data_IF_907882001333
#
_entry.id   IF_907882001333
#
_cell.length_a   1.000
_cell.length_b   1.000
_cell.length_c   1.000
_cell.angle_alpha   90.00
_cell.angle_beta   90.00
_cell.angle_gamma   90.00
#
_symmetry.space_group_name_H-M   'P 1'
#
loop_
_entity.id
_entity.type
_entity.pdbx_description
1 polymer ?
#
# COMPACT_ATOMS: atom_id res chain seq x y z
N UNK A 1 -20.17 3.60 9.98
CA UNK A 1 -20.29 4.23 8.58
C UNK A 1 -20.06 3.71 7.29
N UNK A 2 -20.52 3.14 6.62
CA UNK A 2 -19.83 2.34 5.33
C UNK A 2 -18.98 3.53 4.23
N UNK A 3 -17.98 2.09 3.88
CA UNK A 3 -17.24 3.16 2.84
C UNK A 3 -18.17 3.10 1.41
N UNK A 4 -17.91 4.27 0.50
CA UNK A 4 -18.82 4.50 -0.55
C UNK A 4 -18.03 4.50 -1.92
N UNK A 5 -16.81 4.65 -2.06
CA UNK A 5 -16.12 5.10 -2.76
C UNK A 5 -14.50 4.67 -2.65
N UNK A 6 -13.29 4.24 -3.80
CA UNK A 6 -11.92 4.81 -3.20
C UNK A 6 -11.53 5.53 -4.53
N UNK A 7 -10.83 6.56 -4.15
CA UNK A 7 -9.80 7.26 -5.14
C UNK A 7 -8.34 7.43 -5.14
N UNK A 8 -7.64 8.33 -5.78
CA UNK A 8 -6.62 8.83 -5.31
C UNK A 8 -5.46 7.42 -5.02
N UNK A 9 -4.91 6.37 -6.23
CA UNK A 9 -4.18 5.62 -5.43
C UNK A 9 -2.81 6.07 -6.22
N UNK A 10 -2.13 5.99 -5.05
CA UNK A 10 -0.53 6.53 -5.51
C UNK A 10 0.47 5.43 -4.75
N UNK A 11 2.03 5.57 -5.22
CA UNK A 11 2.57 4.64 -5.05
C UNK A 11 4.03 5.88 -4.57
N UNK A 12 5.12 5.48 -3.98
CA UNK A 12 6.44 6.13 -3.61
C UNK A 12 7.29 5.03 -3.83
N UNK A 13 8.40 5.27 -4.89
CA UNK A 13 8.97 4.29 -4.56
C UNK A 13 10.09 4.06 -3.33
N UNK A 14 10.37 2.78 -3.24
CA UNK A 14 11.74 3.04 -1.44
C UNK A 14 12.99 2.78 -2.05
N UNK A 15 13.81 3.44 -1.80
CA UNK A 15 14.88 3.24 -1.63
C UNK A 15 15.85 3.05 -0.21
N UNK A 16 16.48 1.80 -0.01
CA UNK A 16 17.34 1.18 0.95
C UNK A 16 19.14 1.74 0.52
N UNK A 17 19.03 2.43 1.87
CA UNK A 17 20.77 2.51 2.53
C UNK A 17 21.43 1.63 2.46
N UNK A 18 23.16 1.32 2.76
CA UNK A 18 24.27 0.06 2.88
C UNK A 18 23.38 -0.44 4.32
N UNK A 19 22.83 0.48 5.22
CA UNK A 19 22.35 0.14 6.60
C UNK A 19 21.10 -0.52 6.67
N UNK A 20 20.39 -0.63 5.30
CA UNK A 20 19.18 -1.04 5.44
C UNK A 20 18.22 0.14 6.22
N UNK A 21 18.14 0.94 6.08
CA UNK A 21 17.52 2.27 6.31
C UNK A 21 16.82 2.50 5.04
N UNK A 22 15.59 2.36 4.85
CA UNK A 22 14.36 2.92 4.45
C UNK A 22 14.19 4.43 4.24
N UNK A 23 14.28 5.10 2.49
CA UNK A 23 14.07 6.48 2.20
C UNK A 23 12.89 5.77 1.10
N UNK A 24 11.92 7.19 1.29
CA UNK A 24 10.63 7.13 0.04
C UNK A 24 10.50 8.46 -0.20
N UNK A 25 10.52 7.79 -1.73
CA UNK A 25 10.71 8.83 -3.08
C UNK A 25 9.55 9.87 -3.01
N UNK A 26 9.19 10.71 -4.07
CA UNK A 26 8.21 11.23 -4.18
C UNK A 26 7.00 10.87 -4.77
N UNK A 27 5.76 10.65 -3.92
CA UNK A 27 4.36 9.90 -4.40
C UNK A 27 3.89 10.02 -5.84
N UNK A 28 3.89 9.09 -6.71
CA UNK A 28 3.30 9.70 -7.60
C UNK A 28 1.39 8.70 -7.99
N UNK A 29 0.96 9.50 -8.97
CA UNK A 29 -0.29 8.59 -9.78
C UNK A 29 0.24 7.42 -9.77
N UNK A 30 -0.76 6.06 -9.12
CA UNK A 30 -0.52 4.78 -9.36
C UNK A 30 -1.32 4.55 -10.81
N UNK A 31 -2.40 4.38 -10.59
CA UNK A 31 -3.26 4.39 -11.57
C UNK A 31 -5.03 5.29 -11.24
N UNK A 32 -5.85 5.22 -12.17
CA UNK A 32 -7.34 5.00 -11.30
C UNK A 32 -7.50 3.88 -10.59
N UNK A 33 -8.53 3.85 -8.87
CA UNK A 33 -8.64 2.78 -8.96
C UNK A 33 -9.98 2.74 -9.02
N UNK A 34 -10.32 0.95 -8.97
CA UNK A 34 -11.57 0.18 -9.24
C UNK A 34 -11.91 -0.42 -7.97
N UNK A 35 -11.20 -0.63 -7.48
CA UNK A 35 -11.00 -1.47 -5.97
C UNK A 35 -9.93 -2.01 -5.44
N UNK A 36 -9.97 -1.65 -4.03
CA UNK A 36 -9.06 -2.25 -3.10
C UNK A 36 -9.47 -3.29 -2.32
N UNK A 37 -8.79 -4.65 -2.36
CA UNK A 37 -8.85 -5.44 -1.43
C UNK A 37 -7.67 -6.03 -0.46
N UNK A 38 -7.63 -5.60 0.67
CA UNK A 38 -6.80 -5.73 1.69
C UNK A 38 -6.81 -7.15 2.47
N UNK A 39 -6.02 -7.81 2.60
CA UNK A 39 -6.27 -8.89 3.36
C UNK A 39 -4.70 -9.41 4.52
N UNK A 40 -4.82 -9.07 5.57
CA UNK A 40 -3.91 -9.26 6.32
C UNK A 40 -3.61 -10.84 7.15
N UNK A 41 -2.60 -11.25 6.98
CA UNK A 41 -2.09 -12.62 8.03
C UNK A 41 -1.79 -12.38 9.22
N UNK A 42 -1.75 -13.08 10.29
CA UNK A 42 -1.48 -12.91 11.53
C UNK A 42 -0.05 -14.31 12.12
N UNK A 43 0.34 -14.48 12.69
CA UNK A 43 0.80 -15.19 13.19
C UNK A 43 0.30 -14.88 15.07
N UNK A 44 0.06 -16.29 15.03
CA UNK A 44 -0.97 -16.63 16.59
C UNK A 44 0.28 -17.59 17.33
N UNK A 45 0.36 -17.37 18.95
CA UNK A 45 0.96 -18.34 19.40
C UNK A 45 -0.29 -18.44 20.67
N UNK A 46 -0.32 -19.35 21.08
CA UNK A 46 -1.41 -19.49 22.79
C UNK A 46 -0.90 -20.17 23.37
N UNK A 47 -0.24 -20.14 24.31
CA UNK A 47 0.23 -20.63 25.71
C UNK A 47 -0.65 -20.96 26.61
N UNK A 48 -1.25 -22.53 26.72
CA UNK A 48 -1.90 -23.13 27.59
C UNK A 48 -0.87 -23.28 29.02
N UNK A 49 -2.16 -22.88 29.68
CA UNK A 49 -1.31 -23.11 31.56
C UNK A 49 -2.89 -23.66 32.30
N UNK A 50 -2.90 -24.67 33.29
CA UNK A 50 -4.04 -25.21 34.07
C UNK A 50 -5.14 -25.63 33.18
N UNK A 51 -4.60 -26.35 31.90
CA UNK A 51 -5.92 -26.96 31.18
C UNK A 51 -7.03 -25.54 30.40
N UNK A 52 -6.10 -24.79 30.46
CA UNK A 52 -6.80 -23.87 29.77
C UNK A 52 -5.61 -22.54 29.07
N UNK A 53 -6.54 -21.82 27.49
CA UNK A 53 -5.92 -20.95 26.93
C UNK A 53 -5.24 -19.45 28.23
N UNK A 54 -4.19 -19.63 28.52
CA UNK A 54 -3.27 -18.61 29.72
C UNK A 54 -3.10 -17.38 28.84
N UNK A 55 -2.78 -17.47 27.67
CA UNK A 55 -1.91 -15.96 26.96
C UNK A 55 -2.35 -16.68 25.36
N UNK A 56 -2.26 -15.24 24.89
CA UNK A 56 -2.96 -15.42 23.03
C UNK A 56 -1.89 -14.68 22.72
N UNK A 57 -1.40 -14.41 22.10
CA UNK A 57 -0.21 -13.80 21.06
C UNK A 57 -0.35 -13.15 19.32
N UNK A 58 -0.98 -12.33 19.15
CA UNK A 58 -1.49 -12.18 17.96
C UNK A 58 -0.51 -10.70 16.91
N UNK A 59 0.71 -11.40 16.41
CA UNK A 59 1.52 -10.11 15.53
C UNK A 59 1.25 -10.33 13.87
N UNK A 60 1.70 -9.11 13.31
CA UNK A 60 1.49 -8.94 11.86
C UNK A 60 2.52 -9.95 11.25
N UNK A 61 2.01 -10.70 10.31
CA UNK A 61 3.12 -11.36 9.75
C UNK A 61 3.23 -11.34 8.03
N UNK A 62 2.30 -10.76 7.10
CA UNK A 62 2.48 -10.58 6.17
C UNK A 62 1.06 -10.19 5.72
N UNK A 63 0.47 -8.80 4.56
CA UNK A 63 -0.89 -9.16 3.89
C UNK A 63 -0.67 -9.08 2.32
N UNK A 64 -2.04 -9.02 2.05
CA UNK A 64 -2.17 -9.21 0.31
C UNK A 64 -2.79 -7.60 0.30
N UNK A 65 -1.96 -7.36 -1.06
CA UNK A 65 -3.22 -5.81 -1.70
C UNK A 65 -3.65 -6.38 -2.81
N UNK A 66 -4.72 -6.66 -2.94
CA UNK A 66 -5.17 -6.83 -4.59
C UNK A 66 -5.91 -5.38 -4.92
N UNK A 67 -5.35 -4.82 -6.66
CA UNK A 67 -5.98 -3.50 -6.98
C UNK A 67 -6.56 -3.82 -8.01
N UNK A 68 -7.78 -3.33 -8.41
CA UNK A 68 -8.11 -3.61 -9.85
C UNK A 68 -8.23 -1.47 -10.32
N UNK A 69 -7.61 -1.40 -11.53
CA UNK A 69 -7.07 -0.15 -11.85
C UNK A 69 -7.75 -0.21 -13.30
N UNK A 70 -7.56 0.79 -14.09
CA UNK A 70 -8.16 1.16 -15.07
C UNK A 70 -7.35 0.71 -16.08
N UNK A 71 -5.73 0.78 -16.03
CA UNK A 71 -4.79 0.62 -17.19
C UNK A 71 -3.48 0.68 -16.08
N UNK A 72 -1.79 0.15 -16.77
CA UNK A 72 -0.94 -0.12 -16.35
C UNK A 72 0.01 1.22 -17.18
N UNK A 73 0.84 2.41 -16.86
CA UNK A 73 1.73 2.93 -17.98
C UNK A 73 2.84 2.34 -17.92
N UNK A 74 3.53 1.65 -19.11
CA UNK A 74 4.83 1.54 -18.85
C UNK A 74 5.69 2.06 -17.66
N UNK A 75 5.82 3.12 -17.21
CA UNK A 75 6.86 3.55 -16.61
C UNK A 75 6.49 2.98 -15.32
N UNK A 76 5.13 2.62 -14.65
CA UNK A 76 4.83 2.01 -13.32
C UNK A 76 4.74 0.87 -13.45
N UNK A 77 4.82 0.03 -14.90
CA UNK A 77 4.54 -1.41 -14.99
C UNK A 77 6.28 -1.61 -15.03
N UNK A 78 7.02 -0.99 -15.25
CA UNK A 78 8.65 -1.28 -14.55
C UNK A 78 8.92 -0.86 -13.61
N UNK A 79 8.50 0.34 -12.77
CA UNK A 79 8.89 0.35 -11.36
C UNK A 79 8.07 -0.53 -10.65
N UNK A 80 6.87 -1.10 -11.13
CA UNK A 80 5.87 -2.13 -10.13
C UNK A 80 6.76 -3.66 -10.19
N UNK A 81 7.19 -4.06 -11.62
CA UNK A 81 7.70 -5.09 -11.68
C UNK A 81 9.04 -5.24 -11.86
N UNK A 82 9.51 -4.39 -12.26
CA UNK A 82 11.15 -4.37 -11.98
C UNK A 82 11.45 -4.56 -14.13
N UNK A 83 10.52 -4.43 -14.74
CA UNK A 83 10.97 -4.48 -16.18
C UNK A 83 11.71 -3.29 -16.47
N UNK A 84 12.32 -3.66 -17.16
CA UNK A 84 13.41 -2.22 -18.43
C UNK A 84 12.53 -1.87 -18.85
N UNK A 85 12.62 -0.80 -19.53
CA UNK A 85 12.11 0.41 -20.84
C UNK A 85 13.14 -0.01 -22.05
N UNK A 86 12.77 0.15 -23.15
CA UNK A 86 14.33 0.00 -23.97
C UNK A 86 14.80 1.59 -24.21
N UNK A 87 15.36 1.98 -25.42
CA UNK A 87 15.22 3.39 -26.14
C UNK A 87 13.97 3.69 -26.47
N UNK A 88 13.26 2.08 -27.18
CA UNK A 88 12.54 2.52 -27.78
C UNK A 88 11.05 2.34 -27.15
N UNK A 89 11.02 2.69 -25.96
CA UNK A 89 9.54 2.66 -24.85
C UNK A 89 9.10 1.49 -24.86
N UNK A 90 9.95 0.71 -25.60
CA UNK A 90 9.51 -1.05 -24.71
C UNK A 90 9.50 -1.40 -23.63
N UNK A 91 8.39 -2.12 -23.29
CA UNK A 91 8.87 -2.51 -21.86
C UNK A 91 9.32 -4.42 -21.89
N UNK A 92 10.07 -4.49 -21.34
CA UNK A 92 10.68 -5.57 -21.83
C UNK A 92 10.94 -6.74 -20.14
N UNK A 93 10.18 -7.72 -20.38
CA UNK A 93 10.33 -8.56 -19.01
C UNK A 93 11.11 -9.69 -18.88
N UNK A 94 12.01 -9.69 -18.37
CA UNK A 94 12.91 -10.77 -17.96
C UNK A 94 12.40 -11.85 -16.98
N UNK A 95 13.18 -13.00 -17.22
CA UNK A 95 12.50 -14.03 -16.09
C UNK A 95 13.08 -13.81 -14.08
N UNK A 96 13.74 -12.65 -14.30
CA UNK A 96 14.24 -12.56 -12.87
C UNK A 96 14.05 -11.39 -12.50
N UNK A 97 12.93 -10.78 -13.16
CA UNK A 97 12.14 -9.37 -13.16
C UNK A 97 11.77 -9.51 -11.69
N UNK A 98 11.78 -9.05 -10.25
CA UNK A 98 11.27 -9.09 -9.13
C UNK A 98 10.99 -7.50 -8.62
N UNK A 99 9.49 -6.95 -8.52
CA UNK A 99 9.39 -5.54 -8.70
C UNK A 99 10.02 -5.19 -7.39
N UNK A 100 10.73 -3.96 -7.11
CA UNK A 100 11.60 -2.91 -6.30
C UNK A 100 10.05 -2.94 -5.16
N UNK A 101 10.31 -3.18 -4.15
CA UNK A 101 9.13 -2.37 -2.98
C UNK A 101 8.86 -1.19 -2.97
N UNK A 102 7.54 -0.99 -2.99
CA UNK A 102 7.06 0.49 -2.89
C UNK A 102 5.88 0.95 -1.61
N UNK A 103 5.82 1.99 -1.60
CA UNK A 103 4.71 2.73 -0.83
C UNK A 103 3.37 3.09 -1.40
N UNK A 104 2.38 2.67 -0.48
CA UNK A 104 1.34 2.67 -1.82
C UNK A 104 0.21 3.15 -1.01
N UNK A 105 -0.55 4.29 -1.13
CA UNK A 105 -1.41 5.26 -0.73
C UNK A 105 -2.62 5.45 -1.40
N UNK A 106 -3.81 5.16 -0.84
CA UNK A 106 -5.00 5.59 -1.69
C UNK A 106 -6.29 5.88 -0.08
N UNK A 107 -7.20 6.59 -1.02
CA UNK A 107 -8.41 6.70 -0.18
C UNK A 107 -9.61 6.22 0.14
N UNK A 108 -10.24 6.42 0.90
CA UNK A 108 -11.69 5.33 0.90
C UNK A 108 -12.98 6.72 1.16
N UNK A 109 -13.81 7.15 0.86
CA UNK A 109 -15.15 8.34 0.90
C UNK A 109 -16.13 7.66 1.64
N UNK A 110 -16.58 7.13 2.88
CA UNK A 110 -17.14 7.03 3.90
C UNK A 110 -18.59 7.75 3.39
N UNK A 111 -19.87 7.54 3.96
CA UNK A 111 -21.34 7.56 3.73
C UNK A 111 -21.20 8.95 4.06
N UNK A 112 -20.35 9.86 5.17
CA UNK A 112 -21.02 10.63 5.70
C UNK A 112 -20.13 12.60 5.14
N UNK A 113 -19.74 11.83 4.22
CA UNK A 113 -18.41 12.67 2.84
C UNK A 113 -17.59 12.74 3.31
N UNK A 114 -17.24 12.32 4.58
CA UNK A 114 -15.65 11.88 4.46
C UNK A 114 -15.09 10.95 4.42
N UNK A 115 -13.49 11.14 4.03
CA UNK A 115 -12.48 10.42 3.80
C UNK A 115 -11.65 9.76 4.82
N UNK A 116 -11.33 8.27 4.39
CA UNK A 116 -10.51 7.43 4.90
C UNK A 116 -8.66 7.40 4.66
N UNK A 117 -7.79 7.39 5.10
CA UNK A 117 -6.54 7.66 4.27
C UNK A 117 -5.56 6.94 4.58
N UNK A 118 -5.07 6.20 3.45
CA UNK A 118 -4.29 4.98 3.39
C UNK A 118 -2.39 5.06 3.55
N UNK A 119 -1.67 4.63 3.90
CA UNK A 119 -0.41 4.12 3.71
C UNK A 119 -0.28 2.90 4.08
N UNK A 120 0.65 2.23 3.01
CA UNK A 120 1.05 0.63 3.03
C UNK A 120 2.65 1.15 3.09
N UNK A 121 3.27 0.93 3.94
CA UNK A 121 4.48 1.46 3.90
C UNK A 121 5.17 0.75 2.71
N UNK A 122 5.01 -0.50 2.83
CA UNK A 122 6.22 -1.79 2.43
C UNK A 122 5.28 -2.52 1.51
N UNK A 123 4.82 -2.40 0.19
CA UNK A 123 4.05 -3.74 -0.72
C UNK A 123 4.85 -4.04 -1.77
N UNK A 124 4.95 -4.93 -2.22
CA UNK A 124 5.94 -5.56 -3.35
C UNK A 124 5.26 -6.25 -4.00
N UNK A 125 4.59 -5.80 -5.34
CA UNK A 125 4.17 -6.30 -6.34
C UNK A 125 4.85 -7.52 -7.43
N UNK A 126 3.42 -8.33 -7.77
CA UNK A 126 4.00 -9.22 -8.49
C UNK A 126 4.09 -8.95 -10.09
N UNK A 127 4.11 -10.24 -11.04
CA UNK A 127 3.87 -9.57 -12.80
C UNK A 127 2.32 -9.39 -12.52
N UNK A 128 1.48 -8.47 -13.25
CA UNK A 128 0.20 -8.10 -13.43
C UNK A 128 -0.11 -9.35 -14.11
N UNK A 129 -1.54 -9.44 -13.96
CA UNK A 129 -2.19 -10.55 -15.16
C UNK A 129 -2.86 -9.44 -16.35
N UNK A 130 -2.90 -10.01 -17.33
CA UNK A 130 -3.22 -9.49 -18.30
C UNK A 130 -4.45 -10.24 -18.60
N UNK A 131 -5.61 -9.88 -18.53
CA UNK A 131 -6.90 -10.74 -19.42
C UNK A 131 -7.34 -9.86 -20.59
N UNK A 132 -7.55 -10.19 -21.60
CA UNK A 132 -7.86 -9.48 -22.79
C UNK A 132 -9.26 -10.60 -23.28
N UNK A 133 -10.10 -9.66 -24.04
CA UNK A 133 -11.09 -10.34 -25.09
C UNK A 133 -11.26 -9.63 -26.11
N UNK A 134 -11.88 -10.20 -27.25
CA UNK A 134 -12.29 -9.65 -28.58
C UNK A 134 -14.09 -8.75 -28.52
N UNK A 135 -14.10 -7.68 -29.02
CA UNK A 135 -15.05 -6.94 -28.77
C UNK A 135 -16.25 -7.91 -29.23
N UNK A 136 -16.95 -8.00 -28.41
CA UNK A 136 -18.21 -8.43 -28.75
C UNK A 136 -19.41 -7.65 -30.06
N UNK A 137 -20.47 -8.03 -29.51
CA UNK A 137 -22.00 -6.98 -30.01
C UNK A 137 -22.43 -5.60 -29.06
N UNK A 138 -21.64 -6.13 -27.93
CA UNK A 138 -21.66 -5.23 -26.78
C UNK A 138 -20.18 -4.80 -25.74
N UNK A 139 -19.86 -3.92 -25.59
CA UNK A 139 -18.53 -2.84 -25.10
C UNK A 139 -18.77 -3.56 -23.40
N UNK A 140 -17.27 -4.46 -23.18
CA UNK A 140 -17.03 -4.93 -21.96
C UNK A 140 -15.70 -4.17 -21.79
N UNK A 141 -15.64 -3.51 -20.54
CA UNK A 141 -13.80 -3.23 -19.96
C UNK A 141 -13.36 -4.09 -19.52
N UNK A 142 -12.37 -4.69 -19.95
CA UNK A 142 -11.32 -5.15 -19.57
C UNK A 142 -10.12 -4.54 -18.36
N UNK A 143 -10.41 -4.86 -17.58
CA UNK A 143 -9.52 -3.90 -16.35
C UNK A 143 -8.55 -4.89 -15.50
N UNK A 144 -7.62 -4.29 -15.58
CA UNK A 144 -6.81 -5.45 -15.05
C UNK A 144 -6.45 -5.19 -13.55
N UNK A 145 -5.60 -6.52 -12.89
CA UNK A 145 -6.14 -6.59 -11.29
C UNK A 145 -4.19 -6.77 -11.13
N UNK A 146 -3.99 -6.35 -10.20
CA UNK A 146 -2.60 -6.26 -9.41
C UNK A 146 -2.73 -6.26 -8.08
N UNK A 147 -1.29 -7.62 -8.00
CA UNK A 147 -1.15 -8.38 -6.19
C UNK A 147 -0.10 -8.24 -5.95
N UNK A 148 -0.06 -7.47 -4.84
CA UNK A 148 1.18 -6.86 -4.03
C UNK A 148 0.95 -7.48 -2.25
N UNK A 149 2.14 -8.26 -2.15
CA UNK A 149 2.81 -8.66 -0.33
C UNK A 149 3.09 -7.46 -0.06
N UNK A 150 2.15 -6.95 0.77
CA UNK A 150 2.55 -6.42 1.55
C UNK A 150 3.24 -6.49 3.34
N UNK A 151 4.51 -6.12 3.52
CA UNK A 151 5.79 -6.21 4.35
C UNK A 151 5.68 -5.11 5.76
N UNK A 152 5.83 -5.56 6.92
CA UNK A 152 6.63 -4.74 7.87
C UNK A 152 7.73 -3.69 6.66
N UNK A 153 8.14 -2.35 7.33
CA UNK A 153 9.04 -1.89 7.19
C UNK A 153 10.16 -2.09 7.77
N UNK A 154 10.98 -1.79 7.05
CA UNK A 154 12.75 -1.92 7.76
C UNK A 154 13.11 -0.91 8.81
N UNK A 155 12.69 0.19 8.03
CA UNK A 155 12.31 1.39 9.11
C UNK A 155 11.65 1.62 10.74
N UNK A 156 12.50 1.75 11.43
CA UNK A 156 11.32 1.47 13.28
C UNK A 156 10.57 2.99 13.03
N UNK A 157 9.86 2.91 14.28
CA UNK A 157 9.27 4.34 14.55
C UNK A 157 10.22 4.62 15.62
N UNK A 158 9.27 6.06 16.19
CA UNK A 158 9.60 6.33 17.73
C UNK A 158 9.37 5.61 18.96
N UNK A 159 8.92 4.29 18.45
CA UNK A 159 8.51 3.28 19.61
C UNK A 159 9.57 2.08 19.48
N UNK A 160 10.46 2.16 18.11
CA UNK A 160 11.67 0.63 17.96
C UNK A 160 10.52 0.17 17.23
N UNK A 161 9.06 -0.06 16.74
CA UNK A 161 8.34 -0.99 15.89
C UNK A 161 8.94 -0.63 15.09
N UNK A 162 8.00 -1.00 13.77
CA UNK A 162 8.42 -1.58 12.55
C UNK A 162 6.93 -1.30 11.97
N UNK A 163 6.49 -0.58 11.47
CA UNK A 163 5.16 -0.20 11.21
C UNK A 163 4.79 -0.82 9.87
N UNK A 164 3.46 -1.21 9.48
CA UNK A 164 3.51 -2.15 8.10
C UNK A 164 2.11 -0.99 7.04
N UNK A 165 1.22 -0.38 8.16
CA UNK A 165 0.46 0.81 7.73
C UNK A 165 -0.09 2.13 8.54
N UNK A 166 -0.44 3.17 7.89
CA UNK A 166 -0.65 4.13 8.29
C UNK A 166 -2.24 4.67 8.32
N UNK A 167 -2.63 4.54 9.13
CA UNK A 167 -4.26 5.27 8.68
C UNK A 167 -5.14 6.73 9.10
N UNK A 168 -5.96 7.50 8.77
CA UNK A 168 -6.48 8.46 9.12
C UNK A 168 -7.76 8.49 9.17
N UNK A 169 -8.95 8.99 9.38
CA UNK A 169 -9.59 9.65 8.78
C UNK A 169 -10.20 10.88 9.51
N UNK A 170 -10.60 12.05 8.23
CA UNK A 170 -11.09 13.04 8.28
C UNK A 170 -12.15 13.70 9.16
N UNK A 171 -11.79 14.58 10.10
CA UNK A 171 -12.58 14.70 10.82
C UNK A 171 -12.80 13.78 12.38
N UNK A 172 -11.70 13.34 12.69
CA UNK A 172 -11.61 12.76 14.09
C UNK A 172 -10.54 13.72 15.03
N UNK A 173 -11.19 13.80 16.43
CA UNK A 173 -10.95 14.45 17.05
C UNK A 173 -9.30 14.30 17.12
N UNK A 174 -8.44 15.50 17.37
CA UNK A 174 -7.05 15.41 17.61
C UNK A 174 -5.82 14.97 15.79
N UNK A 175 -6.67 14.87 14.85
CA UNK A 175 -6.51 14.94 13.64
C UNK A 175 -6.14 16.21 13.23
N UNK A 176 -5.07 16.83 12.42
CA UNK A 176 -4.59 18.08 12.12
C UNK A 176 -5.13 17.88 10.74
N UNK A 177 -5.66 18.90 10.18
CA UNK A 177 -5.95 19.39 8.65
C UNK A 177 -5.09 19.05 7.88
N UNK A 178 -3.71 19.76 8.38
CA UNK A 178 -2.25 19.86 7.87
C UNK A 178 -1.82 18.24 7.61
N UNK A 179 -1.80 17.49 8.46
CA UNK A 179 -1.75 15.98 7.72
C UNK A 179 -2.28 15.66 6.73
N UNK A 180 -3.92 15.66 6.88
CA UNK A 180 -4.49 15.44 5.65
C UNK A 180 -4.36 15.76 4.40
N UNK A 181 -3.61 17.37 4.21
CA UNK A 181 -3.84 18.23 2.96
C UNK A 181 -2.29 17.95 2.54
N UNK A 182 -1.43 17.60 3.57
CA UNK A 182 -0.42 16.63 3.29
C UNK A 182 0.04 15.30 2.72
N UNK A 183 -1.34 14.53 2.70
CA UNK A 183 -1.43 13.26 2.99
C UNK A 183 -0.45 12.69 1.80
N UNK A 184 -0.50 13.01 0.96
CA UNK A 184 0.02 13.20 -1.19
C UNK A 184 1.29 13.62 -1.36
N UNK A 185 1.71 14.49 -0.44
CA UNK A 185 2.78 15.02 -0.87
C UNK A 185 4.28 14.24 -0.59
N UNK A 186 4.46 13.73 0.44
CA UNK A 186 5.09 12.72 0.97
C UNK A 186 4.59 11.38 1.77
N UNK A 187 5.48 10.39 1.74
CA UNK A 187 4.78 9.00 2.79
C UNK A 187 5.42 9.36 4.08
N UNK A 188 3.81 9.51 4.49
CA UNK A 188 3.47 10.23 6.24
C UNK A 188 4.37 8.88 6.61
N UNK A 189 5.12 9.99 7.75
CA UNK A 189 6.27 9.29 8.78
C UNK A 189 5.38 9.65 10.21
N UNK A 190 5.11 8.57 11.44
CA UNK A 190 4.98 8.78 12.03
C UNK A 190 5.97 10.05 13.24
N UNK A 191 5.42 10.74 14.11
CA UNK A 191 6.23 11.52 14.72
C UNK A 191 6.06 11.09 16.11
N UNK A 192 7.32 11.60 16.74
CA UNK A 192 7.22 11.26 18.22
C UNK A 192 6.46 12.35 18.38
N UNK A 193 5.29 11.88 19.64
CA UNK A 193 4.65 12.07 20.43
C UNK A 193 5.35 13.41 21.42
N UNK A 194 5.32 14.85 21.44
CA UNK A 194 6.05 15.41 22.14
C UNK A 194 5.50 14.83 23.22
N UNK A 195 6.64 15.45 24.93
CA UNK A 195 6.59 15.14 25.73
C UNK A 195 5.60 16.05 26.39
N UNK A 196 4.33 15.79 26.70
CA UNK A 196 3.23 16.70 27.01
C UNK A 196 4.04 18.00 28.34
N UNK A 197 3.98 18.99 27.70
CA UNK A 197 4.44 20.25 28.40
C UNK A 197 3.63 19.62 29.74
N UNK A 198 4.13 19.32 31.17
CA UNK A 198 3.94 19.33 32.26
C UNK A 198 3.81 21.29 32.87
#
# INVERSE_FOLDING_TARGET
MATIGLDKLYYAPITEDANGDETYGEPAVLAKAISAELSVELNEAILYADDGAAEVVKEFKSGTLSLGIDDIGAEIASALSGATIDLNGVVVSGSDDGGTPVAVAFRARKSNGKYRYYWLYRVKFGIPATNLQTKGDSISFQTPTIEGTIMRRNKVDYNDNHPWKAEVTEGTEGVSSAVISSWYTAVYEPDNPSPASS
#
